data_IF_183040540616
#
_entry.id   IF_183040540616
#
_cell.length_a   1.000
_cell.length_b   1.000
_cell.length_c   1.000
_cell.angle_alpha   90.00
_cell.angle_beta   90.00
_cell.angle_gamma   90.00
#
_symmetry.space_group_name_H-M   'P 1'
#
loop_
_entity.id
_entity.type
_entity.pdbx_description
1 polymer ?
#
# COMPACT_ATOMS: atom_id res chain seq x y z
N UNK A 1 -11.03 -4.09 -0.73
CA UNK A 1 -10.19 -5.12 -2.05
C UNK A 1 -9.42 -6.11 -1.23
N UNK A 2 -9.55 -7.45 -1.48
CA UNK A 2 -8.20 -8.47 -1.04
C UNK A 2 -7.87 -8.41 -2.37
N UNK A 3 -6.17 -9.37 -1.82
CA UNK A 3 -5.37 -8.75 -3.08
C UNK A 3 -5.78 -9.76 -3.82
N UNK A 4 -6.49 -11.53 -4.15
CA UNK A 4 -7.22 -11.66 -5.34
C UNK A 4 -8.14 -11.22 -6.26
N UNK A 5 -8.71 -10.19 -5.39
CA UNK A 5 -9.30 -8.97 -6.22
C UNK A 5 -8.46 -8.73 -7.10
N UNK A 6 -7.50 -7.54 -6.19
CA UNK A 6 -6.42 -7.22 -6.91
C UNK A 6 -6.17 -7.84 -8.23
N UNK A 7 -5.40 -8.97 -8.18
CA UNK A 7 -5.17 -10.04 -9.54
C UNK A 7 -6.11 -10.00 -10.12
N UNK A 8 -7.52 -10.37 -9.85
CA UNK A 8 -8.71 -10.02 -10.93
C UNK A 8 -8.60 -9.18 -12.12
N UNK A 9 -8.55 -7.72 -11.06
CA UNK A 9 -8.71 -6.66 -11.82
C UNK A 9 -7.69 -6.12 -13.03
N UNK A 10 -6.63 -6.79 -12.44
CA UNK A 10 -5.21 -6.21 -13.01
C UNK A 10 -5.56 -7.55 -14.41
N UNK A 11 -5.63 -8.61 -14.49
CA UNK A 11 -5.87 -9.70 -15.34
C UNK A 11 -7.12 -9.08 -16.44
N UNK A 12 -8.26 -8.27 -15.95
CA UNK A 12 -9.16 -7.86 -16.47
C UNK A 12 -9.15 -6.52 -17.17
N UNK A 13 -8.06 -5.88 -16.68
CA UNK A 13 -7.27 -4.64 -17.54
C UNK A 13 -6.42 -4.89 -18.60
N UNK A 14 -5.97 -5.96 -18.71
CA UNK A 14 -5.22 -6.47 -19.41
C UNK A 14 -3.60 -6.01 -18.72
N UNK A 15 -2.96 -6.53 -18.41
CA UNK A 15 -1.48 -6.39 -17.11
C UNK A 15 -0.78 -5.37 -17.75
N UNK A 16 -0.28 -5.44 -19.39
CA UNK A 16 0.53 -4.42 -19.52
C UNK A 16 0.22 -3.12 -19.80
N UNK A 17 -1.32 -2.82 -19.65
CA UNK A 17 -1.62 -1.49 -19.74
C UNK A 17 -1.87 -0.57 -17.96
N UNK A 18 -1.42 -1.37 -17.21
CA UNK A 18 -1.58 -1.20 -15.68
C UNK A 18 0.16 -0.93 -15.46
N UNK A 19 0.39 0.71 -14.99
CA UNK A 19 1.43 0.78 -14.37
C UNK A 19 2.02 0.76 -13.00
N UNK A 20 0.94 0.95 -11.73
CA UNK A 20 0.88 1.11 -10.64
C UNK A 20 0.00 0.48 -9.61
N UNK A 21 -0.30 -0.25 -8.86
CA UNK A 21 -0.95 0.00 -7.50
C UNK A 21 -0.56 0.81 -6.27
N UNK A 22 -1.64 1.43 -5.55
CA UNK A 22 -1.45 2.56 -4.33
C UNK A 22 -2.37 2.37 -3.61
N UNK A 23 -1.99 2.16 -2.12
CA UNK A 23 -2.91 2.01 -1.04
C UNK A 23 -2.35 2.44 -0.27
N UNK A 24 -3.17 3.34 0.47
CA UNK A 24 -2.73 3.03 2.39
C UNK A 24 -2.14 1.99 3.21
N UNK A 25 -0.96 2.03 4.04
CA UNK A 25 -0.88 0.57 4.55
C UNK A 25 -1.97 0.55 5.63
N UNK A 26 -2.72 1.43 6.67
CA UNK A 26 -3.87 1.41 6.93
C UNK A 26 -5.03 2.56 6.62
N UNK A 27 -5.76 2.24 6.14
CA UNK A 27 -6.77 3.21 5.39
C UNK A 27 -7.75 3.67 6.55
N UNK A 28 -7.15 5.13 6.48
CA UNK A 28 -7.65 5.93 8.23
C UNK A 28 -8.77 6.83 7.00
N UNK A 29 -8.85 8.05 6.77
CA UNK A 29 -10.32 8.79 7.13
C UNK A 29 -11.29 8.00 6.48
N UNK A 30 -11.27 7.52 4.98
CA UNK A 30 -12.12 6.63 4.48
C UNK A 30 -13.16 5.69 4.67
N UNK A 31 -11.89 4.78 5.81
CA UNK A 31 -12.69 3.59 6.29
C UNK A 31 -12.66 3.50 7.41
N UNK A 32 -12.26 4.66 7.90
CA UNK A 32 -12.37 3.90 9.62
C UNK A 32 -11.15 3.55 10.72
N UNK A 33 -9.87 3.87 9.70
CA UNK A 33 -8.78 3.57 10.14
C UNK A 33 -9.04 1.53 10.73
N UNK A 34 -9.10 1.05 9.33
CA UNK A 34 -9.39 -0.27 8.63
C UNK A 34 -7.63 -0.61 8.47
N UNK A 35 -7.43 -1.49 9.11
CA UNK A 35 -6.21 -2.86 8.71
C UNK A 35 -6.42 -3.73 7.78
N UNK A 36 -5.47 -3.90 6.77
CA UNK A 36 -5.67 -5.02 6.23
C UNK A 36 -5.43 -6.47 6.94
N UNK A 37 -6.01 -7.57 6.53
CA UNK A 37 -5.90 -8.87 6.74
C UNK A 37 -4.15 -9.23 6.84
N UNK A 38 -3.77 -10.27 7.33
CA UNK A 38 -2.35 -10.44 7.48
C UNK A 38 -1.98 -10.82 6.16
N UNK A 39 -1.01 -11.04 5.57
CA UNK A 39 -0.59 -11.47 4.29
C UNK A 39 -1.25 -10.34 2.97
N UNK A 40 -2.14 -9.66 3.13
CA UNK A 40 -2.15 -8.93 2.42
C UNK A 40 -1.32 -8.39 1.44
N UNK A 41 -0.37 -7.48 2.15
CA UNK A 41 0.65 -7.05 1.12
C UNK A 41 1.71 -7.82 0.77
N UNK A 42 1.95 -8.77 1.18
CA UNK A 42 2.84 -10.36 1.13
C UNK A 42 2.33 -10.31 -0.27
N UNK A 43 0.88 -10.81 -0.69
CA UNK A 43 0.63 -11.29 -1.55
C UNK A 43 0.52 -9.89 -3.25
N UNK A 44 0.14 -8.87 -2.67
CA UNK A 44 0.17 -7.72 -3.07
C UNK A 44 1.40 -7.23 -3.71
N UNK A 45 2.40 -7.40 -2.84
CA UNK A 45 4.17 -7.32 -3.69
C UNK A 45 4.52 -8.56 -4.45
N UNK A 46 3.89 -9.71 -4.16
CA UNK A 46 3.95 -10.93 -5.10
C UNK A 46 3.53 -10.48 -6.38
N UNK A 47 2.12 -10.28 -6.70
CA UNK A 47 0.94 -9.74 -7.91
C UNK A 47 2.07 -8.98 -8.47
N UNK A 48 3.09 -7.53 -7.76
CA UNK A 48 2.99 -6.50 -8.09
C UNK A 48 4.88 -6.78 -9.46
N UNK A 49 5.52 -7.83 -8.36
CA UNK A 49 6.40 -8.61 -9.03
C UNK A 49 6.19 -9.18 -9.97
N UNK A 50 5.54 -9.91 -10.14
CA UNK A 50 4.85 -10.74 -11.61
C UNK A 50 4.59 -10.28 -12.56
N UNK A 51 4.02 -8.85 -12.54
CA UNK A 51 3.16 -8.53 -13.33
C UNK A 51 4.06 -7.10 -14.05
N UNK A 52 5.09 -6.53 -12.97
CA UNK A 52 6.19 -5.32 -13.55
C UNK A 52 4.93 -4.35 -13.07
N UNK A 53 4.50 -3.87 -11.91
CA UNK A 53 3.37 -3.01 -11.62
C UNK A 53 4.47 -2.35 -10.46
N UNK A 54 4.30 -1.31 -10.81
CA UNK A 54 5.02 -0.69 -9.61
C UNK A 54 3.80 -0.57 -8.10
N UNK A 55 4.34 -0.56 -7.34
CA UNK A 55 3.68 -0.82 -5.97
C UNK A 55 4.11 0.66 -4.92
N UNK A 56 3.15 1.27 -4.88
CA UNK A 56 2.91 2.70 -4.15
C UNK A 56 2.54 2.58 -3.00
N UNK A 57 3.08 2.87 -1.94
CA UNK A 57 2.50 3.13 -0.47
C UNK A 57 1.98 4.05 -0.40
N UNK A 58 1.15 4.72 0.00
CA UNK A 58 0.48 6.05 0.52
C UNK A 58 0.43 6.12 2.52
N UNK A 59 1.73 7.17 1.89
CA UNK A 59 1.85 6.84 3.80
C UNK A 59 1.97 8.42 4.24
N UNK A 60 0.82 9.16 3.59
CA UNK A 60 0.96 10.71 3.96
C UNK A 60 0.57 10.35 5.62
N UNK A 61 -0.50 9.48 5.50
CA UNK A 61 -1.29 9.93 7.22
C UNK A 61 -0.26 8.94 8.01
N UNK A 62 0.43 7.73 7.22
CA UNK A 62 0.57 6.39 8.26
C UNK A 62 1.86 6.56 9.05
N UNK A 63 2.76 7.44 8.06
CA UNK A 63 4.56 7.14 8.10
C UNK A 63 4.74 8.62 9.49
N UNK A 64 5.67 8.71 10.13
CA UNK A 64 6.26 9.37 11.20
C UNK A 64 6.14 9.44 12.43
N UNK A 65 5.64 7.68 12.70
CA UNK A 65 5.07 7.50 14.18
C UNK A 65 3.86 7.21 14.15
N UNK A 66 3.36 7.47 13.45
CA UNK A 66 1.89 7.70 13.80
C UNK A 66 1.39 6.07 14.11
N UNK A 67 1.44 5.13 13.13
CA UNK A 67 1.66 3.44 13.43
C UNK A 67 2.68 2.90 14.71
N UNK A 68 3.46 3.53 15.50
CA UNK A 68 4.88 3.00 16.14
C UNK A 68 5.45 2.54 15.06
N UNK A 69 5.67 3.05 14.29
CA UNK A 69 7.19 2.84 13.58
C UNK A 69 7.17 4.02 12.24
N UNK A 70 8.25 4.14 12.14
CA UNK A 70 8.43 5.55 10.67
C UNK A 70 8.03 5.10 9.77
N UNK A 71 7.49 3.86 9.22
CA UNK A 71 6.57 3.89 7.88
C UNK A 71 5.72 3.27 8.10
N UNK A 72 4.04 2.92 7.79
CA UNK A 72 3.31 1.99 8.17
C UNK A 72 3.72 0.91 7.59
N UNK A 73 4.13 0.71 6.35
CA UNK A 73 4.52 -0.66 5.92
C UNK A 73 5.52 -1.40 6.77
N UNK A 74 6.28 -1.05 7.86
CA UNK A 74 7.53 -1.93 8.41
C UNK A 74 6.37 -2.24 9.18
N UNK A 75 5.37 -2.14 9.25
CA UNK A 75 4.33 -3.26 9.91
C UNK A 75 3.84 -4.63 9.22
N UNK A 76 3.94 -4.59 8.03
CA UNK A 76 3.95 -5.49 6.95
C UNK A 76 4.93 -6.33 6.68
N UNK A 77 5.93 -5.98 6.97
CA UNK A 77 7.65 -6.88 6.44
C UNK A 77 7.43 -6.83 5.03
N UNK A 78 7.01 -5.18 4.42
CA UNK A 78 7.16 -5.96 2.51
C UNK A 78 7.86 -4.03 2.52
N UNK A 79 8.94 -3.95 1.38
CA UNK A 79 9.11 -3.02 0.55
C UNK A 79 8.14 -2.29 -0.49
N UNK A 80 7.91 -1.50 -0.88
CA UNK A 80 6.91 -0.91 -1.85
C UNK A 80 8.54 -0.07 -2.86
N UNK A 81 7.78 0.05 -3.99
CA UNK A 81 8.80 0.62 -5.25
C UNK A 81 8.60 1.95 -4.87
N UNK A 82 7.65 2.70 -4.46
CA UNK A 82 7.69 4.20 -4.16
C UNK A 82 6.68 4.34 -2.54
N UNK A 83 7.32 5.42 -1.79
CA UNK A 83 6.45 6.29 -0.99
C UNK A 83 5.91 7.17 -0.76
N UNK A 84 4.77 7.47 -0.53
CA UNK A 84 4.44 9.10 -1.02
C UNK A 84 4.35 9.18 0.51
N UNK A 85 4.74 10.57 0.95
CA UNK A 85 4.53 11.24 2.25
C UNK A 85 4.77 12.60 2.53
N UNK A 86 4.01 12.85 3.62
CA UNK A 86 3.28 14.52 4.39
C UNK A 86 3.49 14.67 5.61
N UNK A 87 2.17 15.61 5.85
CA UNK A 87 1.68 15.57 7.24
C UNK A 87 2.99 15.82 8.47
N UNK A 88 3.16 14.43 9.17
CA UNK A 88 3.96 13.97 9.80
C UNK A 88 5.64 14.39 9.86
N UNK A 89 5.74 14.45 8.52
CA UNK A 89 7.38 15.17 8.01
C UNK A 89 7.78 15.99 9.04
N UNK A 90 6.69 17.11 8.74
CA UNK A 90 7.48 18.31 9.51
C UNK A 90 6.39 18.73 10.75
N UNK A 91 5.66 17.68 11.41
CA UNK A 91 5.01 17.82 12.72
C UNK A 91 3.63 18.23 12.35
N UNK A 92 3.22 18.62 11.67
CA UNK A 92 1.70 18.93 11.82
C UNK A 92 0.71 18.19 11.02
N UNK A 93 0.44 16.71 12.23
CA UNK A 93 0.00 15.77 11.91
C UNK A 93 -1.24 15.87 11.02
#
# INVERSE_FOLDING_TARGET
MSAGEFKKCLLETEPDTVTAFITEPMVAAALGAVVPSKGYFEEIRRVCDQYGVLFIADEILTSFGRLGANFGMERFNVVPDIIATGKGISGGY
#
